data_IF_935712030087
#
_entry.id   IF_935712030087
#
_cell.length_a   1.000
_cell.length_b   1.000
_cell.length_c   1.000
_cell.angle_alpha   90.00
_cell.angle_beta   90.00
_cell.angle_gamma   90.00
#
_symmetry.space_group_name_H-M   'P 1'
#
loop_
_entity.id
_entity.type
_entity.pdbx_description
1 polymer ?
#
# COMPACT_ATOMS: atom_id res chain seq x y z
N UNK A 1 -14.12 -21.40 22.23
CA UNK A 1 -12.96 -22.13 22.43
C UNK A 1 -11.94 -20.86 21.87
N UNK A 2 -11.38 -20.55 22.59
CA UNK A 2 -10.69 -19.39 21.94
C UNK A 2 -9.23 -18.97 20.87
N UNK A 3 -10.07 -18.27 20.31
CA UNK A 3 -8.52 -18.06 19.03
C UNK A 3 -7.54 -17.08 19.73
N UNK A 4 -6.62 -18.14 19.90
CA UNK A 4 -5.43 -17.19 20.15
C UNK A 4 -4.53 -17.97 19.01
N UNK A 5 -3.96 -17.25 17.73
CA UNK A 5 -2.61 -17.64 17.43
C UNK A 5 -1.89 -16.08 17.02
N UNK A 6 -0.42 -16.58 18.11
CA UNK A 6 1.12 -15.99 17.70
C UNK A 6 1.15 -16.43 16.35
N UNK A 7 0.64 -15.50 15.08
CA UNK A 7 1.45 -15.75 13.73
C UNK A 7 2.86 -14.74 14.25
N UNK A 8 3.97 -15.33 14.08
CA UNK A 8 5.40 -15.03 13.52
C UNK A 8 5.39 -14.29 12.76
N UNK A 9 4.84 -13.09 12.16
CA UNK A 9 5.44 -12.19 11.03
C UNK A 9 6.50 -11.98 11.51
N UNK A 10 7.33 -11.49 10.34
CA UNK A 10 8.64 -10.85 9.87
C UNK A 10 8.28 -10.28 8.99
N UNK A 11 8.29 -8.70 9.42
CA UNK A 11 8.50 -7.39 8.43
C UNK A 11 9.99 -7.19 7.62
N UNK A 12 10.11 -6.60 6.95
CA UNK A 12 11.50 -6.15 6.56
C UNK A 12 11.04 -4.98 5.82
N UNK A 13 12.37 -4.22 5.58
CA UNK A 13 12.22 -2.66 5.50
C UNK A 13 13.49 -2.93 3.80
N UNK A 14 13.20 -2.13 2.76
CA UNK A 14 14.26 -2.71 1.89
C UNK A 14 14.57 -1.43 1.12
N UNK A 15 16.11 -0.98 1.05
CA UNK A 15 16.43 -0.17 0.35
C UNK A 15 17.11 -0.03 -1.04
N UNK A 16 17.25 0.70 -1.91
CA UNK A 16 17.51 0.61 -3.52
C UNK A 16 18.94 1.24 -4.11
N UNK A 17 19.88 0.39 -3.71
CA UNK A 17 21.07 0.70 -4.56
C UNK A 17 22.02 -0.49 -4.22
N UNK A 18 22.73 -0.49 -5.13
CA UNK A 18 23.81 -1.80 -5.35
C UNK A 18 22.94 -3.15 -6.19
N UNK A 19 23.27 -3.06 -7.34
CA UNK A 19 22.88 -4.79 -7.92
C UNK A 19 24.23 -5.20 -8.69
N UNK A 20 24.28 -7.11 -8.63
CA UNK A 20 24.52 -7.67 -9.16
C UNK A 20 24.50 -8.70 -10.40
N UNK A 21 25.12 -8.60 -10.90
CA UNK A 21 24.26 -9.76 -12.18
C UNK A 21 24.97 -11.02 -12.71
N UNK A 22 24.21 -11.91 -12.71
CA UNK A 22 24.84 -13.28 -12.70
C UNK A 22 23.93 -13.97 -14.06
N UNK A 23 25.14 -14.74 -14.96
CA UNK A 23 24.31 -14.50 -16.36
C UNK A 23 23.75 -16.48 -16.42
N UNK A 24 22.80 -16.44 -17.39
CA UNK A 24 22.94 -17.30 -18.09
C UNK A 24 22.03 -16.74 -19.83
N UNK A 25 23.15 -16.20 -20.62
CA UNK A 25 22.51 -16.15 -22.35
C UNK A 25 21.61 -16.64 -22.61
N UNK A 26 20.73 -15.20 -23.34
CA UNK A 26 20.24 -14.54 -24.43
C UNK A 26 20.26 -13.56 -24.43
N UNK A 27 20.56 -13.43 -26.36
CA UNK A 27 20.93 -12.13 -26.55
C UNK A 27 20.44 -11.06 -26.14
N UNK A 28 20.67 -9.58 -25.49
CA UNK A 28 19.55 -8.45 -25.08
C UNK A 28 19.53 -7.79 -26.30
N UNK A 29 17.94 -7.63 -26.52
CA UNK A 29 17.29 -6.15 -26.93
C UNK A 29 18.12 -5.20 -25.63
N UNK A 30 19.01 -3.87 -26.69
CA UNK A 30 19.51 -3.23 -25.30
C UNK A 30 19.29 -2.78 -23.76
N UNK A 31 19.68 -3.67 -22.99
CA UNK A 31 19.55 -3.07 -21.68
C UNK A 31 19.76 -1.57 -21.70
N UNK A 32 18.56 -1.00 -21.60
CA UNK A 32 18.26 0.28 -21.54
C UNK A 32 18.18 0.79 -19.73
N UNK A 33 19.24 1.12 -19.11
CA UNK A 33 19.29 1.55 -17.80
C UNK A 33 18.47 2.51 -17.83
N UNK A 34 17.57 2.10 -17.48
CA UNK A 34 15.73 3.04 -17.17
C UNK A 34 15.63 2.73 -15.88
N UNK A 35 17.12 4.12 -15.38
CA UNK A 35 16.49 5.37 -14.35
C UNK A 35 16.87 6.41 -15.03
N UNK A 36 15.93 6.84 -15.54
CA UNK A 36 16.42 8.27 -15.84
C UNK A 36 16.51 8.99 -14.23
N UNK A 37 17.57 9.50 -13.85
CA UNK A 37 17.23 10.92 -13.18
C UNK A 37 16.55 11.79 -13.11
N UNK A 38 16.11 12.41 -12.61
CA UNK A 38 15.05 13.28 -12.84
C UNK A 38 16.21 14.88 -13.80
N UNK A 39 16.09 14.97 -14.63
CA UNK A 39 16.68 15.76 -15.46
C UNK A 39 15.87 17.07 -14.96
N UNK A 40 16.12 18.30 -14.18
CA UNK A 40 15.01 19.23 -14.42
C UNK A 40 15.54 20.45 -15.16
N UNK A 41 16.53 20.28 -16.14
CA UNK A 41 16.78 20.83 -17.36
C UNK A 41 15.90 20.39 -18.80
N UNK A 42 15.62 19.25 -18.25
CA UNK A 42 15.12 18.72 -19.69
C UNK A 42 13.33 18.92 -19.64
N UNK A 43 13.10 19.89 -18.78
CA UNK A 43 11.55 20.61 -18.60
C UNK A 43 11.58 22.28 -18.56
N UNK A 44 11.00 22.45 -19.23
CA UNK A 44 11.27 23.91 -19.54
C UNK A 44 10.53 24.99 -18.68
N UNK A 45 11.15 25.37 -18.48
CA UNK A 45 10.70 26.59 -17.18
C UNK A 45 10.98 25.82 -15.55
N UNK A 46 11.97 24.64 -15.39
CA UNK A 46 11.92 24.04 -13.79
C UNK A 46 12.55 24.66 -13.03
N UNK A 47 11.38 24.60 -11.93
CA UNK A 47 11.79 25.37 -11.09
C UNK A 47 12.22 24.79 -9.40
N UNK A 48 12.01 23.08 -10.04
CA UNK A 48 11.62 22.38 -8.29
C UNK A 48 12.97 22.43 -8.19
N UNK A 49 13.42 23.17 -6.46
CA UNK A 49 14.60 22.50 -6.11
C UNK A 49 14.44 22.22 -4.40
N UNK A 50 15.57 22.23 -3.86
CA UNK A 50 15.86 21.80 -2.28
C UNK A 50 14.86 22.64 -1.49
N UNK A 51 14.97 23.92 -1.96
CA UNK A 51 14.22 25.37 -1.54
C UNK A 51 13.03 25.56 -1.98
N UNK A 52 12.50 24.94 -2.78
CA UNK A 52 11.06 25.46 -3.77
C UNK A 52 10.50 23.88 -4.45
N UNK A 53 9.81 22.87 -3.38
CA UNK A 53 9.53 21.76 -3.96
C UNK A 53 7.65 21.95 -4.56
N UNK A 54 7.86 22.96 -4.01
CA UNK A 54 5.87 23.45 -4.47
C UNK A 54 6.11 23.48 -5.91
N UNK A 55 7.00 24.18 -6.40
CA UNK A 55 7.17 24.32 -7.93
C UNK A 55 7.72 23.34 -8.78
N UNK A 56 6.71 23.25 -10.36
CA UNK A 56 7.61 22.22 -10.89
C UNK A 56 8.14 22.53 -12.29
N UNK A 57 7.20 23.54 -13.07
CA UNK A 57 7.53 24.17 -14.10
C UNK A 57 7.08 25.36 -14.24
N UNK A 58 7.06 26.06 -15.72
CA UNK A 58 6.06 27.71 -15.54
C UNK A 58 4.80 27.82 -15.21
N UNK A 59 4.04 26.82 -15.74
CA UNK A 59 2.83 26.32 -15.45
C UNK A 59 2.14 25.49 -14.58
N UNK A 60 3.35 25.04 -14.02
CA UNK A 60 2.93 23.91 -13.40
C UNK A 60 3.76 23.67 -11.86
N UNK A 61 2.70 23.36 -10.61
CA UNK A 61 3.27 23.31 -9.46
C UNK A 61 2.01 22.27 -8.82
N UNK A 62 2.75 22.33 -7.09
CA UNK A 62 1.53 22.05 -6.00
C UNK A 62 0.48 22.30 -5.92
N UNK A 63 -0.51 23.13 -6.89
CA UNK A 63 -1.60 23.82 -6.64
C UNK A 63 -2.74 23.55 -7.78
N UNK A 64 -1.45 22.99 -8.96
CA UNK A 64 -2.51 22.81 -10.22
C UNK A 64 -3.26 21.33 -10.11
N UNK A 65 -4.20 21.54 -10.51
CA UNK A 65 -5.59 20.34 -10.58
C UNK A 65 -5.05 18.89 -11.77
N UNK A 66 -3.93 18.48 -10.82
CA UNK A 66 -3.46 17.34 -11.85
C UNK A 66 -4.77 16.20 -12.34
N UNK A 67 -5.87 16.25 -11.40
CA UNK A 67 -6.85 15.43 -12.38
C UNK A 67 -7.42 15.86 -13.86
N UNK A 68 -7.00 17.16 -13.81
CA UNK A 68 -7.76 17.98 -14.99
C UNK A 68 -6.64 18.44 -16.15
N UNK A 69 -5.44 18.71 -15.62
CA UNK A 69 -4.28 19.27 -16.81
C UNK A 69 -3.17 18.72 -15.95
N UNK A 70 -2.50 18.24 -17.19
CA UNK A 70 -1.39 17.13 -16.72
C UNK A 70 -0.19 17.86 -17.86
N UNK A 71 1.11 18.14 -17.60
CA UNK A 71 2.42 18.89 -18.26
C UNK A 71 2.39 18.04 -19.11
N UNK A 72 2.98 18.41 -20.31
CA UNK A 72 3.85 17.13 -21.46
C UNK A 72 4.71 16.56 -20.89
N UNK A 73 4.57 15.30 -21.17
CA UNK A 73 6.00 14.26 -21.13
C UNK A 73 6.59 13.52 -21.71
N UNK A 74 6.96 12.82 -21.75
CA UNK A 74 8.32 11.62 -22.60
C UNK A 74 7.65 10.43 -22.46
N UNK A 75 7.98 9.60 -23.81
CA UNK A 75 7.47 8.14 -22.96
C UNK A 75 8.86 7.54 -22.50
N UNK A 76 8.50 6.62 -21.56
CA UNK A 76 9.62 5.88 -20.48
C UNK A 76 9.62 4.88 -21.08
N UNK A 77 9.63 4.07 -21.82
CA UNK A 77 9.81 2.51 -22.21
C UNK A 77 10.75 1.55 -20.68
N UNK A 78 9.52 0.08 -20.17
CA UNK A 78 10.41 -0.48 -19.33
C UNK A 78 10.31 -2.17 -20.18
N UNK A 79 11.16 -2.62 -20.02
CA UNK A 79 10.99 -3.82 -19.92
C UNK A 79 11.35 -4.62 -18.95
N UNK A 80 10.41 -5.63 -18.55
CA UNK A 80 10.09 -6.22 -16.97
C UNK A 80 9.63 -8.09 -17.81
N UNK A 81 10.30 -8.55 -17.18
CA UNK A 81 10.41 -9.91 -17.18
C UNK A 81 10.08 -10.56 -15.98
N UNK A 82 8.80 -11.43 -15.65
CA UNK A 82 8.68 -12.03 -14.89
C UNK A 82 9.85 -14.15 -14.80
N UNK A 83 10.20 -13.63 -13.65
CA UNK A 83 11.45 -14.82 -13.74
C UNK A 83 10.91 -15.55 -12.18
N UNK A 84 10.95 -17.10 -11.96
CA UNK A 84 11.03 -17.75 -11.40
C UNK A 84 12.64 -18.08 -10.54
N UNK A 85 12.84 -17.75 -9.37
CA UNK A 85 14.20 -17.86 -8.97
C UNK A 85 14.25 -17.99 -7.45
N UNK A 86 15.25 -18.45 -7.11
CA UNK A 86 15.30 -18.69 -5.68
C UNK A 86 16.56 -17.83 -4.79
N UNK A 87 15.59 -16.81 -3.87
CA UNK A 87 16.58 -16.04 -2.96
C UNK A 87 16.66 -15.91 -1.79
N UNK A 88 16.97 -15.38 -0.85
CA UNK A 88 17.73 -15.41 0.43
C UNK A 88 17.28 -14.10 1.57
N UNK A 89 16.18 -13.41 0.76
CA UNK A 89 16.23 -11.90 1.63
C UNK A 89 16.66 -11.95 2.53
N UNK A 90 16.46 -12.77 3.88
CA UNK A 90 16.48 -13.27 5.55
C UNK A 90 17.17 -13.96 5.44
N UNK A 91 18.11 -14.61 4.50
CA UNK A 91 19.24 -15.75 4.91
C UNK A 91 17.86 -16.85 4.85
N UNK A 92 17.44 -16.95 4.37
CA UNK A 92 16.30 -18.26 4.35
C UNK A 92 15.85 -18.69 2.79
N UNK A 93 16.66 -19.51 1.86
CA UNK A 93 15.90 -19.53 0.42
C UNK A 93 14.56 -20.13 0.47
N UNK A 94 14.09 -19.16 -0.23
CA UNK A 94 12.52 -19.17 -0.63
C UNK A 94 12.71 -19.02 -2.17
N UNK A 95 11.64 -19.69 -3.05
CA UNK A 95 11.44 -19.70 -4.34
C UNK A 95 10.54 -18.36 -4.41
N UNK A 96 10.57 -17.45 -5.61
CA UNK A 96 10.01 -16.21 -5.43
C UNK A 96 9.55 -16.05 -7.35
N UNK A 97 8.76 -15.36 -7.14
CA UNK A 97 7.96 -14.66 -8.86
C UNK A 97 8.93 -13.40 -8.63
N UNK A 98 9.68 -13.54 -9.82
CA UNK A 98 10.52 -11.96 -9.00
C UNK A 98 10.47 -11.01 -10.86
N UNK A 99 10.53 -9.63 -10.60
CA UNK A 99 10.39 -8.67 -11.54
C UNK A 99 12.29 -8.86 -12.09
N UNK A 100 12.84 -9.27 -13.22
CA UNK A 100 13.70 -8.90 -13.67
C UNK A 100 15.06 -9.77 -12.33
N UNK A 101 14.50 -10.78 -12.32
CA UNK A 101 15.59 -11.24 -11.61
C UNK A 101 15.64 -10.76 -9.68
N UNK A 102 15.09 -9.49 -9.51
CA UNK A 102 15.45 -8.80 -8.68
C UNK A 102 14.42 -8.62 -7.22
N UNK A 103 14.87 -8.43 -5.83
CA UNK A 103 13.51 -8.25 -5.31
C UNK A 103 14.25 -6.60 -4.22
N UNK A 104 13.86 -6.04 -4.53
CA UNK A 104 12.07 -5.58 -4.61
C UNK A 104 12.34 -5.41 -6.74
N UNK A 105 11.41 -6.06 -7.42
CA UNK A 105 11.74 -5.74 -9.08
C UNK A 105 12.22 -4.49 -8.63
N UNK A 106 12.68 -3.66 -10.40
CA UNK A 106 12.78 -2.14 -10.45
C UNK A 106 11.60 -1.28 -10.36
N UNK A 107 12.58 -0.30 -9.88
CA UNK A 107 11.69 1.04 -9.75
C UNK A 107 11.47 1.62 -11.19
N UNK A 108 10.04 2.05 -11.57
CA UNK A 108 9.91 2.76 -12.80
C UNK A 108 9.60 3.82 -12.29
N UNK A 109 10.85 4.63 -12.60
CA UNK A 109 10.88 6.12 -12.25
C UNK A 109 10.72 7.15 -13.57
N UNK A 110 9.60 8.07 -13.50
CA UNK A 110 9.29 8.92 -14.62
C UNK A 110 8.82 10.00 -13.81
N UNK A 111 8.79 11.24 -14.57
CA UNK A 111 7.91 12.55 -13.90
C UNK A 111 6.54 12.63 -14.72
N UNK A 112 5.47 13.33 -13.47
CA UNK A 112 5.04 14.11 -13.69
C UNK A 112 4.25 14.45 -15.43
N UNK A 113 3.42 13.86 -16.24
CA UNK A 113 2.90 13.66 -17.65
C UNK A 113 3.84 13.19 -18.55
N UNK A 114 4.95 12.07 -17.89
CA UNK A 114 5.53 10.88 -18.99
C UNK A 114 4.53 9.62 -18.92
N UNK A 115 4.64 9.68 -20.07
CA UNK A 115 3.51 7.98 -20.50
C UNK A 115 4.81 6.59 -20.40
N UNK A 116 4.27 6.10 -19.74
CA UNK A 116 5.04 4.74 -18.67
C UNK A 116 4.37 3.23 -19.81
N UNK A 117 5.24 2.83 -20.97
CA UNK A 117 5.34 2.25 -22.23
C UNK A 117 5.92 0.81 -21.14
N UNK A 118 5.17 0.11 -20.54
CA UNK A 118 5.46 -1.45 -20.01
C UNK A 118 5.44 -1.87 -20.43
N UNK A 119 5.29 -2.88 -21.08
CA UNK A 119 5.30 -4.39 -21.68
C UNK A 119 4.98 -5.11 -20.92
N UNK A 120 3.66 -5.10 -19.64
CA UNK A 120 3.13 -5.70 -18.93
C UNK A 120 3.64 -5.23 -17.22
N UNK A 121 3.80 -4.01 -17.00
CA UNK A 121 4.23 -3.12 -15.82
C UNK A 121 3.68 -3.89 -14.35
N UNK A 122 4.87 -4.34 -14.26
CA UNK A 122 4.56 -3.90 -12.49
C UNK A 122 6.13 -3.83 -11.65
N UNK A 123 6.38 -3.39 -10.65
CA UNK A 123 7.61 -2.96 -9.82
C UNK A 123 6.88 -1.59 -9.27
N UNK A 124 8.05 -1.15 -8.33
CA UNK A 124 7.60 0.36 -7.58
C UNK A 124 7.40 1.51 -8.67
N UNK A 125 6.66 2.09 -8.81
CA UNK A 125 5.89 3.80 -9.59
C UNK A 125 6.60 4.17 -8.65
N UNK A 126 7.44 4.99 -9.62
CA UNK A 126 7.93 6.60 -8.81
C UNK A 126 7.82 7.79 -10.00
N UNK A 127 7.08 8.58 -9.49
CA UNK A 127 6.59 9.57 -10.46
C UNK A 127 6.68 11.01 -9.43
N UNK A 128 8.16 11.40 -10.32
CA UNK A 128 8.46 12.88 -9.84
C UNK A 128 7.86 13.97 -10.19
N UNK A 129 7.28 14.94 -8.88
CA UNK A 129 6.71 16.18 -9.17
C UNK A 129 6.76 17.28 -8.02
N UNK A 130 5.47 18.51 -8.05
CA UNK A 130 5.96 18.80 -6.49
C UNK A 130 5.67 17.61 -5.71
N UNK A 131 5.71 19.11 -4.41
CA UNK A 131 5.72 18.34 -2.95
C UNK A 131 5.38 19.71 -1.55
N UNK A 132 4.50 19.45 -1.33
CA UNK A 132 4.06 20.38 0.10
C UNK A 132 4.95 20.63 0.87
N UNK A 133 6.27 20.02 0.66
CA UNK A 133 6.98 20.64 2.00
C UNK A 133 8.59 20.89 1.05
N UNK A 134 9.60 21.67 1.63
CA UNK A 134 10.75 21.32 0.67
C UNK A 134 11.74 20.26 1.77
N UNK A 135 12.61 19.28 0.63
CA UNK A 135 13.30 18.53 0.94
C UNK A 135 14.80 18.61 0.34
N UNK A 136 16.01 18.27 1.04
CA UNK A 136 17.25 18.14 0.46
C UNK A 136 17.20 16.97 -0.59
N UNK A 137 17.18 15.78 0.03
CA UNK A 137 17.73 14.41 -0.40
C UNK A 137 16.02 13.42 -0.67
N UNK A 138 15.62 12.89 -2.30
CA UNK A 138 14.80 11.93 -2.59
C UNK A 138 15.52 11.08 -2.12
N UNK A 139 15.29 9.95 -0.77
CA UNK A 139 15.58 8.09 -0.83
C UNK A 139 14.92 7.43 -1.56
N UNK A 140 13.72 8.11 -2.38
CA UNK A 140 13.16 6.86 -2.74
C UNK A 140 11.99 6.42 -2.10
N UNK A 141 11.45 4.97 -2.93
CA UNK A 141 10.30 4.04 -2.16
C UNK A 141 11.04 3.42 -0.65
N UNK A 142 10.61 2.61 -0.10
CA UNK A 142 10.61 1.96 0.98
C UNK A 142 9.68 1.26 1.33
N UNK A 143 9.84 -0.53 0.74
CA UNK A 143 9.12 -1.16 0.87
C UNK A 143 9.41 -1.88 2.06
N UNK A 144 7.92 -1.55 2.39
CA UNK A 144 7.39 -2.69 3.80
C UNK A 144 6.95 -3.89 3.62
N UNK A 145 6.61 -4.86 3.75
CA UNK A 145 6.74 -6.28 3.75
C UNK A 145 6.34 -7.39 4.36
N UNK A 146 5.64 -8.13 4.90
CA UNK A 146 5.67 -9.44 5.33
C UNK A 146 6.24 -10.53 4.37
N UNK A 147 7.30 -10.99 5.17
CA UNK A 147 7.95 -12.55 4.74
C UNK A 147 7.56 -13.58 5.21
N UNK A 148 7.27 -14.63 4.28
CA UNK A 148 6.81 -16.03 4.39
C UNK A 148 8.10 -17.03 3.39
N UNK A 149 7.84 -18.30 4.43
CA UNK A 149 9.22 -18.94 3.94
C UNK A 149 8.74 -19.73 2.97
N UNK A 150 7.20 -20.36 3.29
CA UNK A 150 6.52 -20.75 1.69
C UNK A 150 5.81 -20.01 1.07
N UNK A 151 5.71 -20.59 -0.02
CA UNK A 151 4.93 -19.88 -1.10
C UNK A 151 3.66 -19.30 -1.14
N UNK A 152 3.31 -18.57 -1.20
CA UNK A 152 1.47 -18.41 -0.64
C UNK A 152 0.84 -19.09 -1.38
N UNK A 153 1.03 -19.58 -2.78
CA UNK A 153 0.45 -20.97 -3.40
C UNK A 153 0.21 -22.09 -2.34
N UNK A 154 1.12 -22.16 -1.19
CA UNK A 154 1.23 -23.51 -0.12
C UNK A 154 0.77 -22.96 0.91
N UNK A 155 0.27 -21.39 1.32
CA UNK A 155 -0.04 -21.34 2.65
C UNK A 155 -1.26 -21.82 3.18
N UNK A 156 -1.92 -22.77 2.58
CA UNK A 156 -2.98 -23.82 3.22
C UNK A 156 -2.51 -24.46 4.36
N UNK A 157 -1.31 -24.00 4.53
CA UNK A 157 -0.71 -24.83 5.53
C UNK A 157 0.27 -24.00 6.53
N UNK A 158 -0.06 -23.63 7.43
CA UNK A 158 0.92 -22.73 8.69
C UNK A 158 2.46 -23.07 8.61
N UNK A 159 2.77 -21.51 8.62
CA UNK A 159 4.20 -21.54 9.11
C UNK A 159 4.53 -21.96 10.48
N UNK A 160 5.44 -22.62 10.71
CA UNK A 160 5.99 -22.87 12.16
C UNK A 160 7.98 -22.51 11.88
N UNK A 161 8.12 -21.50 13.05
CA UNK A 161 9.63 -21.23 13.13
C UNK A 161 10.21 -22.21 12.98
N UNK A 162 11.14 -21.79 11.58
CA UNK A 162 11.47 -23.12 10.88
C UNK A 162 13.15 -22.94 11.47
N UNK A 163 13.97 -24.16 12.13
CA UNK A 163 15.20 -24.23 12.56
C UNK A 163 16.39 -24.15 11.49
N UNK A 164 15.87 -23.77 10.38
CA UNK A 164 16.80 -23.48 8.82
C UNK A 164 17.05 -22.02 8.90
N UNK A 165 16.37 -21.24 9.29
CA UNK A 165 16.58 -19.88 9.51
C UNK A 165 18.20 -19.47 10.38
N UNK A 166 19.35 -19.25 9.42
CA UNK A 166 20.45 -18.62 10.13
C UNK A 166 20.43 -17.49 10.36
N UNK A 167 19.71 -16.44 10.41
CA UNK A 167 19.78 -14.94 10.72
C UNK A 167 20.76 -14.01 10.13
N UNK A 168 21.69 -14.58 8.99
CA UNK A 168 22.59 -14.07 8.41
C UNK A 168 22.14 -12.71 7.62
N UNK A 169 20.66 -11.92 7.59
CA UNK A 169 20.48 -10.83 7.01
C UNK A 169 21.31 -10.31 6.93
N UNK A 170 21.50 -8.94 5.87
CA UNK A 170 21.96 -7.98 5.89
C UNK A 170 20.76 -6.54 6.50
N UNK A 171 20.66 -6.06 7.66
CA UNK A 171 19.70 -5.49 7.62
C UNK A 171 20.04 -4.03 6.95
N UNK A 172 18.93 -3.48 6.39
CA UNK A 172 18.74 -2.24 5.82
C UNK A 172 19.44 -1.26 6.05
N UNK A 173 20.00 -0.33 5.33
CA UNK A 173 20.33 1.06 6.00
C UNK A 173 20.59 2.56 5.31
N UNK A 174 20.47 3.64 6.05
CA UNK A 174 19.93 4.52 5.56
C UNK A 174 20.95 5.82 6.23
N UNK A 175 22.20 6.15 5.31
CA UNK A 175 23.17 7.04 5.75
C UNK A 175 22.31 8.67 5.67
N UNK A 176 22.05 9.58 6.49
CA UNK A 176 21.96 10.48 7.18
C UNK A 176 22.86 11.25 7.25
N UNK A 177 23.07 12.93 6.38
CA UNK A 177 23.89 13.92 6.66
C UNK A 177 23.20 15.22 7.69
N UNK A 178 23.93 15.40 8.55
CA UNK A 178 23.53 16.17 9.65
C UNK A 178 22.54 17.01 9.29
N UNK A 179 21.72 17.68 9.52
CA UNK A 179 21.04 19.11 9.11
C UNK A 179 20.56 18.64 7.83
N UNK A 180 20.50 17.72 7.10
CA UNK A 180 19.75 17.78 6.13
C UNK A 180 18.17 16.83 6.26
N UNK A 181 17.75 17.24 5.18
CA UNK A 181 15.94 16.79 4.91
C UNK A 181 16.09 15.78 4.52
N UNK A 182 15.15 14.31 4.30
CA UNK A 182 15.24 13.06 3.41
C UNK A 182 13.94 13.05 3.70
N UNK A 183 13.62 13.07 1.89
CA UNK A 183 12.20 12.59 1.72
C UNK A 183 12.03 10.63 1.72
N UNK A 184 10.91 9.89 2.34
CA UNK A 184 10.95 8.47 1.93
C UNK A 184 9.68 8.50 1.48
N UNK A 185 9.26 7.29 0.90
CA UNK A 185 7.98 7.03 -0.14
C UNK A 185 7.89 5.97 0.17
N UNK A 186 7.06 5.85 1.35
CA UNK A 186 7.16 4.59 2.49
C UNK A 186 5.88 3.87 1.57
N UNK A 187 5.76 2.62 1.75
CA UNK A 187 4.97 1.72 0.44
C UNK A 187 4.34 0.33 1.25
N UNK A 188 3.63 -0.12 2.08
CA UNK A 188 2.98 -1.10 2.79
C UNK A 188 2.63 -2.13 1.43
N UNK A 189 4.14 -2.99 0.72
CA UNK A 189 3.59 -4.21 0.16
C UNK A 189 2.98 -5.61 0.63
N UNK A 190 2.99 -5.26 1.47
CA UNK A 190 2.49 -6.50 2.38
C UNK A 190 1.26 -7.63 1.85
N UNK A 191 1.51 -8.88 2.02
CA UNK A 191 0.20 -9.43 1.94
C UNK A 191 -1.24 -9.69 3.00
N UNK A 192 -0.62 -9.46 3.87
CA UNK A 192 -1.73 -9.54 5.13
C UNK A 192 -1.31 -8.60 6.22
N UNK A 193 -0.24 -7.93 6.17
CA UNK A 193 0.09 -7.31 7.26
C UNK A 193 -0.08 -5.72 7.45
N UNK A 194 -1.04 -5.63 8.45
CA UNK A 194 -1.10 -3.58 8.59
C UNK A 194 -0.11 -3.29 9.45
N UNK A 195 0.74 -2.20 9.06
CA UNK A 195 1.76 -2.17 9.54
C UNK A 195 2.04 -0.51 10.08
N UNK A 196 2.55 -0.91 11.23
CA UNK A 196 2.82 0.81 12.22
C UNK A 196 4.32 0.98 12.02
N UNK A 197 4.70 2.15 11.38
CA UNK A 197 5.74 2.55 11.38
C UNK A 197 6.25 3.76 12.16
N UNK A 198 7.82 3.74 12.77
CA UNK A 198 8.66 4.89 13.56
C UNK A 198 10.06 4.87 13.12
N UNK A 199 10.19 5.87 14.02
CA UNK A 199 12.16 5.95 13.41
C UNK A 199 12.21 6.53 14.85
N UNK A 200 13.59 5.71 15.51
CA UNK A 200 13.74 6.26 16.64
C UNK A 200 14.57 7.09 17.03
N UNK A 201 14.22 7.92 17.82
CA UNK A 201 14.79 9.57 18.15
C UNK A 201 14.22 10.42 17.30
N UNK A 202 13.29 9.98 15.95
CA UNK A 202 12.76 10.73 15.10
C UNK A 202 11.36 11.02 14.95
N UNK A 203 11.19 12.51 14.70
CA UNK A 203 9.62 12.72 13.74
C UNK A 203 10.06 13.40 12.73
N UNK A 204 8.72 12.98 11.87
CA UNK A 204 9.00 13.18 10.69
C UNK A 204 7.21 13.81 10.04
N UNK A 205 7.51 14.65 8.56
CA UNK A 205 6.30 15.51 8.14
C UNK A 205 6.21 14.59 7.16
N UNK A 206 4.53 14.09 7.25
CA UNK A 206 3.52 13.47 6.30
C UNK A 206 3.27 14.71 5.42
N UNK A 207 3.40 14.36 3.90
CA UNK A 207 3.48 15.51 3.11
C UNK A 207 2.84 15.08 1.34
N UNK A 208 2.46 13.52 2.14
CA UNK A 208 1.28 13.11 0.56
C UNK A 208 0.72 11.73 1.05
N UNK A 209 -0.31 11.20 0.98
CA UNK A 209 -1.06 9.75 1.58
C UNK A 209 -1.01 9.49 -0.18
N UNK A 210 -1.23 7.92 -0.63
CA UNK A 210 -1.03 7.48 -1.88
C UNK A 210 -0.18 8.46 -3.00
N UNK A 211 -1.26 8.83 -3.65
CA UNK A 211 -0.79 9.43 -4.73
C UNK A 211 -1.18 11.17 -4.61
N UNK A 212 -1.74 11.39 -3.36
CA UNK A 212 -2.21 12.62 -3.16
C UNK A 212 -1.73 13.33 -2.47
N UNK A 213 -0.83 14.67 -2.75
CA UNK A 213 -0.18 15.37 -1.93
C UNK A 213 -1.38 16.36 -1.04
N UNK A 214 -0.79 16.36 0.28
CA UNK A 214 -1.42 16.93 0.95
C UNK A 214 -1.06 17.97 2.19
N UNK A 215 -1.65 18.90 2.75
CA UNK A 215 -1.03 19.84 3.81
C UNK A 215 -0.34 19.21 4.50
N UNK A 216 0.78 19.63 5.37
CA UNK A 216 1.85 18.93 6.03
C UNK A 216 1.64 18.64 7.43
N UNK A 217 1.73 18.04 7.90
CA UNK A 217 1.72 17.49 9.54
C UNK A 217 2.41 17.03 9.79
N UNK A 218 3.21 17.01 11.36
CA UNK A 218 4.47 16.28 11.65
C UNK A 218 3.20 15.05 12.82
N UNK A 219 4.00 13.86 12.68
CA UNK A 219 4.26 12.95 13.80
C UNK A 219 5.17 12.11 14.22
N UNK A 220 5.14 11.32 14.84
CA UNK A 220 6.78 10.29 14.80
C UNK A 220 6.39 8.89 14.95
N UNK A 221 5.16 8.48 14.57
CA UNK A 221 4.04 7.23 14.31
C UNK A 221 3.47 7.04 13.09
N UNK A 222 3.35 6.54 12.28
CA UNK A 222 2.30 6.58 11.03
C UNK A 222 1.90 4.95 11.28
N UNK A 223 0.63 4.53 10.65
CA UNK A 223 -0.43 3.45 10.37
C UNK A 223 0.08 3.46 8.34
N UNK A 224 0.18 1.75 8.39
CA UNK A 224 0.44 1.93 7.03
C UNK A 224 -0.44 0.68 6.35
N UNK A 225 -1.84 0.56 6.13
CA UNK A 225 -2.39 -0.52 5.58
C UNK A 225 -1.61 -0.64 4.35
N UNK A 226 -2.28 -1.73 4.11
CA UNK A 226 -1.83 -3.12 2.23
C UNK A 226 -2.16 -1.96 1.56
N UNK A 227 -1.15 -1.78 0.76
CA UNK A 227 -1.23 -0.95 -0.68
C UNK A 227 -1.21 0.61 -0.39
N UNK A 228 -1.38 1.20 0.72
CA UNK A 228 -0.47 2.21 1.24
C UNK A 228 0.55 2.49 1.27
N UNK A 229 0.62 3.79 0.55
CA UNK A 229 1.98 4.93 0.46
C UNK A 229 1.81 6.00 1.32
N UNK A 230 2.73 6.54 2.08
CA UNK A 230 2.81 7.86 2.69
C UNK A 230 4.65 8.54 1.99
N UNK A 231 4.64 9.80 1.50
CA UNK A 231 5.58 10.27 1.42
C UNK A 231 5.98 11.02 2.97
N UNK A 232 7.04 10.94 3.53
CA UNK A 232 7.29 11.50 4.41
C UNK A 232 8.74 12.28 4.48
N UNK A 233 9.07 13.56 5.29
CA UNK A 233 10.20 14.08 5.20
C UNK A 233 10.60 13.85 6.54
N UNK A 234 12.14 13.17 6.83
CA UNK A 234 12.95 13.25 8.28
C UNK A 234 13.71 14.11 8.40
N UNK A 235 13.49 14.80 8.65
CA UNK A 235 15.09 15.80 9.71
C UNK A 235 15.97 15.40 10.32
N UNK A 236 17.50 15.22 9.66
CA UNK A 236 18.52 14.76 9.87
C UNK A 236 18.91 15.51 11.35
N UNK A 237 18.30 15.57 12.40
CA UNK A 237 18.91 16.97 13.47
C UNK A 237 18.81 16.00 14.35
N UNK A 238 19.07 14.43 14.98
CA UNK A 238 19.26 13.65 16.31
C UNK A 238 20.48 13.71 16.05
N UNK A 239 21.19 14.32 17.10
CA UNK A 239 22.80 14.74 17.37
C UNK A 239 23.25 13.34 18.53
N UNK A 240 22.51 12.88 19.00
CA UNK A 240 22.95 11.77 20.08
C UNK A 240 22.38 10.56 20.41
N UNK A 241 21.92 9.18 20.41
CA UNK A 241 21.42 8.52 21.10
C UNK A 241 21.40 8.20 22.57
N UNK A 242 21.07 6.74 22.85
CA UNK A 242 21.11 6.63 24.11
C UNK A 242 22.16 7.14 25.18
N UNK A 243 22.96 6.61 24.49
CA UNK A 243 24.71 6.49 25.04
C UNK A 243 25.23 7.63 24.19
N UNK A 244 26.12 8.66 24.18
CA UNK A 244 27.00 9.63 24.02
C UNK A 244 27.73 9.74 22.62
N UNK A 245 27.72 8.56 22.10
CA UNK A 245 28.65 7.98 21.02
C UNK A 245 27.93 7.01 19.89
N UNK A 246 26.77 7.00 20.09
CA UNK A 246 25.74 5.98 19.29
C UNK A 246 25.05 6.96 18.48
N UNK A 247 25.05 7.03 17.18
CA UNK A 247 24.60 7.97 15.85
C UNK A 247 23.60 7.24 15.23
N UNK A 248 22.91 5.83 15.28
CA UNK A 248 22.77 4.77 14.59
C UNK A 248 21.41 5.04 15.47
N UNK A 249 20.30 4.86 14.49
CA UNK A 249 18.52 4.77 15.30
C UNK A 249 17.42 3.51 14.67
N UNK A 250 17.32 2.91 15.40
CA UNK A 250 16.09 2.09 14.43
C UNK A 250 15.47 2.82 13.82
N UNK A 251 15.00 2.27 12.71
CA UNK A 251 13.54 2.25 11.79
C UNK A 251 12.89 0.92 12.04
N UNK A 252 11.80 0.94 12.57
CA UNK A 252 10.72 0.16 12.95
C UNK A 252 9.48 0.19 12.44
N UNK A 253 9.31 -1.21 11.84
CA UNK A 253 7.94 -1.42 11.44
C UNK A 253 7.30 -2.95 12.21
N UNK A 254 5.85 -2.45 12.66
CA UNK A 254 5.43 -3.66 13.41
C UNK A 254 3.93 -4.34 12.53
N UNK A 255 3.45 -5.04 12.92
CA UNK A 255 1.77 -5.23 13.00
C UNK A 255 0.70 -4.57 13.68
N UNK A 256 0.28 -3.69 13.60
CA UNK A 256 -0.78 -2.56 14.34
C UNK A 256 -1.55 -3.22 15.26
N UNK A 257 -2.09 -4.23 15.11
CA UNK A 257 -3.18 -4.95 16.09
C UNK A 257 -2.31 -6.08 17.05
N UNK A 258 -1.34 -6.76 16.05
CA UNK A 258 -0.67 -7.65 17.48
C UNK A 258 0.67 -6.96 17.64
N UNK A 259 0.96 -6.75 19.16
CA UNK A 259 2.38 -6.99 19.54
C UNK A 259 3.82 -7.45 18.68
N UNK A 260 3.41 -8.53 18.10
CA UNK A 260 4.09 -9.01 16.72
C UNK A 260 5.62 -9.46 17.05
N UNK A 261 6.43 -9.39 16.36
CA UNK A 261 7.99 -10.01 16.77
C UNK A 261 9.08 -8.92 16.73
N UNK A 262 10.17 -8.84 16.48
CA UNK A 262 10.94 -7.65 16.37
C UNK A 262 10.93 -6.65 15.48
N UNK A 263 10.47 -5.43 15.91
CA UNK A 263 10.29 -4.18 14.89
C UNK A 263 11.02 -3.66 14.52
N UNK A 264 12.75 -3.74 15.52
CA UNK A 264 13.75 -3.52 14.53
C UNK A 264 14.41 -3.68 13.00
N UNK A 265 13.78 -3.24 11.71
CA UNK A 265 14.00 -3.88 10.28
C UNK A 265 14.92 -2.74 9.60
N UNK A 266 15.44 -1.96 9.93
CA UNK A 266 16.24 -1.10 9.28
C UNK A 266 17.40 0.16 10.57
N UNK A 267 17.76 0.60 9.44
CA UNK A 267 18.95 1.52 10.28
C UNK A 267 19.21 3.08 9.76
N UNK A 268 18.88 3.57 10.77
CA UNK A 268 19.46 5.01 10.05
C UNK A 268 21.17 5.30 10.90
N UNK A 269 22.29 5.54 9.71
CA UNK A 269 23.15 5.89 9.99
C UNK A 269 23.86 7.68 9.93
N UNK A 270 24.07 7.98 10.90
CA UNK A 270 24.57 9.14 10.26
C UNK A 270 26.42 9.52 10.74
N UNK A 271 26.99 8.21 10.68
CA UNK A 271 28.26 7.71 10.36
C UNK A 271 28.28 6.36 9.41
N UNK A 272 28.69 7.08 7.82
CA UNK A 272 28.33 6.29 7.09
C UNK A 272 29.32 4.90 7.34
N UNK A 273 30.57 4.71 8.32
CA UNK A 273 31.19 3.53 8.35
C UNK A 273 30.92 2.77 9.35
N UNK A 274 30.31 3.48 10.11
CA UNK A 274 29.50 2.86 11.13
C UNK A 274 29.07 1.45 11.08
N UNK A 275 29.11 0.54 11.53
CA UNK A 275 28.81 -0.86 11.47
C UNK A 275 28.06 -1.03 12.69
N UNK A 276 28.18 -0.45 14.10
CA UNK A 276 27.06 -0.74 15.36
C UNK A 276 25.77 -1.07 14.74
N UNK A 277 25.67 -1.77 15.84
CA UNK A 277 23.89 -2.09 15.85
C UNK A 277 23.10 -0.90 16.25
N UNK A 278 22.44 -0.01 16.29
CA UNK A 278 21.59 0.90 17.26
C UNK A 278 21.36 0.11 18.68
N UNK A 279 21.02 1.05 20.02
CA UNK A 279 20.94 0.25 20.90
C UNK A 279 18.93 0.04 21.06
N UNK A 280 18.63 -0.66 21.48
CA UNK A 280 17.38 -1.43 21.60
C UNK A 280 16.66 -0.89 22.80
N UNK A 281 15.69 0.08 22.52
CA UNK A 281 15.32 0.25 23.91
C UNK A 281 13.95 -0.27 24.19
N UNK A 282 13.35 -0.70 25.61
CA UNK A 282 12.69 -1.15 25.78
C UNK A 282 11.31 -0.51 25.06
N UNK A 283 10.42 -1.84 24.73
CA UNK A 283 9.40 -1.68 23.37
C UNK A 283 8.59 -0.50 24.26
N UNK A 284 8.02 0.57 23.40
CA UNK A 284 7.08 1.44 24.39
C UNK A 284 5.74 0.75 23.84
N UNK A 285 4.74 1.18 25.48
CA UNK A 285 3.70 0.37 25.88
C UNK A 285 2.43 0.98 24.25
N UNK A 286 2.63 2.15 24.01
CA UNK A 286 1.84 3.38 22.75
C UNK A 286 2.02 2.32 21.82
N UNK A 287 3.30 1.95 21.63
CA UNK A 287 3.57 1.39 20.26
C UNK A 287 3.24 -0.26 19.91
N UNK A 288 3.11 -0.93 21.10
CA UNK A 288 2.44 -2.35 21.10
C UNK A 288 1.06 -2.75 20.85
N UNK A 289 0.24 -1.85 20.44
CA UNK A 289 -1.17 -1.99 20.29
C UNK A 289 -1.72 -0.58 19.90
N UNK A 290 -0.94 -0.11 19.19
CA UNK A 290 -1.54 1.29 18.25
C UNK A 290 -2.27 1.32 17.80
N UNK A 291 -2.82 0.04 17.20
CA UNK A 291 -4.58 -0.08 16.82
C UNK A 291 -4.15 0.07 14.58
N UNK A 292 -5.49 -0.19 14.49
CA UNK A 292 -4.83 -0.49 13.39
C UNK A 292 -6.01 0.34 11.90
N UNK A 293 -6.44 1.53 12.91
CA UNK A 293 -6.99 2.84 12.13
C UNK A 293 -6.08 3.58 10.92
N UNK A 294 -6.63 4.07 9.96
CA UNK A 294 -4.99 4.93 9.29
C UNK A 294 -5.47 6.16 10.27
N UNK A 295 -4.69 7.21 9.71
CA UNK A 295 -4.32 8.30 10.13
C UNK A 295 -5.39 9.27 10.05
N UNK A 296 -5.97 10.19 11.15
CA UNK A 296 -7.26 10.71 11.18
C UNK A 296 -7.36 11.48 9.85
N UNK A 297 -8.76 11.42 9.52
CA UNK A 297 -8.85 12.20 8.09
C UNK A 297 -8.56 14.03 8.23
N UNK A 298 -9.01 14.40 9.31
CA UNK A 298 -9.17 16.07 9.61
C UNK A 298 -7.20 16.48 9.29
N UNK A 299 -6.51 15.30 9.19
CA UNK A 299 -4.52 15.67 9.13
C UNK A 299 -4.54 15.22 7.56
N UNK A 300 -5.33 14.31 6.93
CA UNK A 300 -4.97 14.24 5.39
C UNK A 300 -6.14 15.08 4.44
N UNK A 301 -5.61 16.31 4.84
CA UNK A 301 -6.32 17.14 3.80
C UNK A 301 -5.14 17.34 2.38
N UNK A 302 -5.69 17.27 1.43
CA UNK A 302 -5.88 17.48 0.20
C UNK A 302 -5.06 19.13 -0.10
N UNK A 303 -3.80 19.33 -0.73
CA UNK A 303 -3.32 20.64 -1.29
C UNK A 303 -4.15 21.04 -2.18
N UNK A 304 -4.72 19.93 -3.05
CA UNK A 304 -5.72 20.26 -4.55
C UNK A 304 -7.06 19.93 -3.55
N UNK A 305 -8.34 20.49 -3.59
CA UNK A 305 -9.23 20.77 -2.67
C UNK A 305 -10.52 20.09 -3.72
N UNK A 306 -11.31 19.02 -2.92
CA UNK A 306 -12.23 18.46 -4.05
C UNK A 306 -13.55 18.50 -3.42
N UNK A 307 -14.46 19.33 -3.66
CA UNK A 307 -15.73 20.03 -3.44
C UNK A 307 -16.98 18.83 -3.92
N UNK A 308 -17.46 18.25 -2.72
CA UNK A 308 -18.35 17.28 -3.17
C UNK A 308 -20.26 18.25 -2.82
N UNK A 309 -20.87 18.05 -4.20
CA UNK A 309 -21.67 19.08 -4.64
C UNK A 309 -22.55 18.21 -4.32
N UNK A 310 -22.93 17.09 -4.92
CA UNK A 310 -24.13 16.01 -4.38
C UNK A 310 -23.70 14.81 -5.08
N UNK A 311 -24.01 13.68 -3.95
CA UNK A 311 -23.92 12.15 -4.55
C UNK A 311 -25.35 11.45 -4.40
N UNK A 312 -25.54 10.27 -4.93
CA UNK A 312 -26.57 9.51 -4.66
C UNK A 312 -27.52 9.19 -2.96
N UNK A 313 -28.49 9.38 -3.12
CA UNK A 313 -29.21 9.24 -1.50
C UNK A 313 -29.24 7.77 -0.62
N UNK A 314 -28.97 6.49 -2.11
CA UNK A 314 -29.77 5.18 -1.87
C UNK A 314 -27.72 4.45 -1.53
N UNK A 315 -26.96 5.13 -1.26
CA UNK A 315 -26.24 4.81 -0.53
C UNK A 315 -26.08 3.74 0.65
N UNK A 316 -26.99 4.52 2.03
CA UNK A 316 -26.79 3.51 2.87
C UNK A 316 -27.69 2.47 2.44
N UNK A 317 -29.27 2.49 1.53
CA UNK A 317 -29.80 1.36 1.18
C UNK A 317 -29.09 0.32 0.26
N UNK A 318 -27.85 0.33 -0.52
CA UNK A 318 -27.13 -0.28 -1.23
C UNK A 318 -25.82 -0.08 -0.76
N UNK A 319 -25.79 -0.60 0.58
CA UNK A 319 -24.31 -0.51 1.24
C UNK A 319 -23.73 -1.66 1.38
N UNK A 320 -22.56 -1.98 0.94
CA UNK A 320 -21.37 -3.07 1.01
C UNK A 320 -20.97 -3.81 2.49
N UNK A 321 -21.81 -4.56 2.55
CA UNK A 321 -21.61 -5.42 3.77
C UNK A 321 -20.70 -6.57 3.57
N UNK A 322 -19.58 -6.17 4.27
CA UNK A 322 -18.62 -7.43 4.18
C UNK A 322 -18.67 -8.26 5.14
N UNK A 323 -18.56 -9.72 4.91
CA UNK A 323 -18.59 -10.90 5.89
C UNK A 323 -18.09 -12.03 6.05
N UNK A 324 -18.23 -12.88 6.67
CA UNK A 324 -17.88 -14.37 6.32
C UNK A 324 -18.77 -15.44 6.15
N UNK A 325 -18.86 -16.44 5.11
CA UNK A 325 -19.58 -17.87 5.08
C UNK A 325 -18.65 -18.41 4.62
N UNK A 326 -19.02 -19.95 5.07
CA UNK A 326 -18.07 -21.16 5.12
C UNK A 326 -18.45 -21.18 3.34
N UNK A 327 -17.41 -22.41 3.26
CA UNK A 327 -17.84 -23.44 1.61
C UNK A 327 -16.97 -24.55 1.73
N UNK A 328 -18.06 -25.16 0.56
CA UNK A 328 -19.07 -25.24 -0.22
C UNK A 328 -20.67 -24.94 0.79
N UNK A 329 -20.76 -24.73 2.03
CA UNK A 329 -21.55 -25.08 2.56
C UNK A 329 -21.55 -23.25 3.02
N UNK A 330 -22.58 -22.41 2.75
CA UNK A 330 -22.50 -21.18 3.30
C UNK A 330 -22.93 -20.89 5.10
N UNK A 331 -23.79 -21.64 5.10
CA UNK A 331 -24.15 -22.50 6.74
C UNK A 331 -23.34 -23.10 7.50
N UNK A 332 -22.53 -23.81 7.28
CA UNK A 332 -21.26 -24.51 7.77
C UNK A 332 -20.55 -23.40 8.74
N UNK A 333 -20.61 -22.87 9.92
CA UNK A 333 -20.05 -22.12 10.45
C UNK A 333 -18.18 -22.92 10.42
N UNK A 334 -18.11 -24.00 10.88
CA UNK A 334 -16.99 -24.98 11.38
C UNK A 334 -16.55 -25.55 9.70
N UNK A 335 -16.82 -24.95 8.41
CA UNK A 335 -16.24 -25.11 7.54
C UNK A 335 -14.68 -24.82 7.29
N UNK A 336 -14.40 -25.53 6.71
CA UNK A 336 -12.02 -25.75 6.84
C UNK A 336 -11.90 -24.05 5.94
N UNK A 337 -12.99 -23.65 4.65
CA UNK A 337 -12.61 -22.50 3.96
C UNK A 337 -13.98 -21.83 4.55
N UNK A 338 -13.41 -20.39 3.89
CA UNK A 338 -14.32 -19.91 4.22
C UNK A 338 -14.20 -18.38 2.87
N UNK A 339 -15.41 -17.99 2.35
CA UNK A 339 -15.03 -17.01 1.53
C UNK A 339 -15.47 -15.74 2.29
N UNK A 340 -14.84 -14.57 1.41
CA UNK A 340 -15.38 -13.23 1.77
C UNK A 340 -16.36 -12.92 1.25
N UNK A 341 -17.26 -12.54 1.53
CA UNK A 341 -18.63 -11.82 0.33
C UNK A 341 -18.78 -10.11 1.13
N UNK A 342 -18.51 -9.76 -0.66
CA UNK A 342 -18.96 -8.29 -0.40
C UNK A 342 -20.55 -8.00 -0.88
N UNK A 343 -21.52 -7.22 -0.43
CA UNK A 343 -22.55 -6.96 -0.43
C UNK A 343 -23.44 -8.73 -0.18
N UNK A 344 -23.20 -8.93 -1.69
CA UNK A 344 -24.65 -10.68 -1.63
C UNK A 344 -23.33 -11.81 -2.25
N UNK A 345 -22.38 -11.40 -2.21
CA UNK A 345 -21.88 -12.91 -3.00
C UNK A 345 -20.14 -12.63 -2.92
N UNK A 346 -19.33 -13.54 -3.00
CA UNK A 346 -18.28 -13.46 -3.75
C UNK A 346 -17.49 -13.70 -4.80
N UNK A 347 -16.86 -12.25 -4.69
CA UNK A 347 -16.36 -12.03 -6.07
C UNK A 347 -15.40 -13.73 -6.78
N UNK A 348 -16.06 -13.90 -8.30
CA UNK A 348 -14.90 -14.58 -8.79
C UNK A 348 -15.35 -14.39 -10.55
N UNK A 349 -13.73 -14.50 -10.93
CA UNK A 349 -13.82 -14.17 -12.53
C UNK A 349 -13.41 -15.66 -13.02
N UNK A 350 -13.73 -15.59 -14.04
CA UNK A 350 -13.13 -16.41 -15.15
C UNK A 350 -11.84 -15.94 -16.48
N UNK A 351 -10.75 -15.83 -15.82
CA UNK A 351 -9.86 -15.66 -16.80
C UNK A 351 -10.03 -15.69 -17.86
N UNK A 352 -11.07 -16.70 -18.80
CA UNK A 352 -10.70 -17.05 -20.45
C UNK A 352 -11.97 -16.30 -20.41
N UNK A 353 -12.90 -15.24 -20.04
CA UNK A 353 -13.99 -14.16 -20.02
C UNK A 353 -14.05 -12.87 -19.51
N UNK A 354 -12.75 -12.21 -19.26
CA UNK A 354 -12.52 -11.15 -18.94
C UNK A 354 -13.95 -10.22 -18.94
N UNK A 355 -14.56 -9.18 -17.94
CA UNK A 355 -15.45 -8.24 -18.02
C UNK A 355 -15.82 -7.29 -19.10
N UNK A 356 -14.54 -6.97 -19.73
CA UNK A 356 -14.04 -6.25 -21.16
C UNK A 356 -14.26 -7.03 -21.82
N UNK A 357 -14.41 -8.38 -21.90
CA UNK A 357 -14.72 -8.97 -23.32
C UNK A 357 -16.14 -8.97 -23.24
N UNK A 358 -16.74 -9.63 -22.66
CA UNK A 358 -18.25 -9.49 -21.97
C UNK A 358 -18.83 -8.26 -22.55
N UNK A 359 -18.51 -7.09 -22.42
CA UNK A 359 -18.70 -5.78 -22.08
C UNK A 359 -18.42 -4.95 -24.09
N UNK A 360 -17.19 -5.76 -24.54
CA UNK A 360 -17.18 -5.62 -25.67
C UNK A 360 -18.35 -6.19 -26.60
N UNK A 361 -18.67 -7.72 -26.17
CA UNK A 361 -19.60 -8.50 -27.01
C UNK A 361 -20.53 -7.99 -26.93
N UNK A 362 -21.05 -7.20 -25.82
CA UNK A 362 -22.45 -6.23 -25.39
C UNK A 362 -22.59 -5.53 -26.58
N UNK A 363 -21.82 -4.01 -26.70
CA UNK A 363 -21.30 -3.59 -28.16
C UNK A 363 -21.45 -3.68 -29.00
N UNK A 364 -20.76 -4.85 -29.89
CA UNK A 364 -21.41 -5.81 -31.02
C UNK A 364 -22.34 -6.40 -31.20
N UNK A 365 -23.29 -6.83 -30.06
CA UNK A 365 -24.66 -6.87 -30.15
C UNK A 365 -25.69 -5.82 -29.95
N UNK A 366 -25.42 -4.60 -29.78
CA UNK A 366 -26.51 -4.01 -29.61
C UNK A 366 -27.39 -4.57 -28.34
N UNK A 367 -26.54 -4.93 -26.92
CA UNK A 367 -27.11 -5.11 -25.86
C UNK A 367 -27.08 -3.86 -24.91
N UNK A 368 -28.42 -3.67 -24.59
CA UNK A 368 -28.33 -1.79 -23.59
C UNK A 368 -27.32 -2.52 -22.53
N UNK A 369 -27.12 -3.58 -21.65
CA UNK A 369 -26.51 -4.09 -20.77
C UNK A 369 -25.93 -5.48 -21.14
N UNK A 370 -24.11 -5.31 -20.59
CA UNK A 370 -23.76 -6.75 -20.99
C UNK A 370 -23.90 -7.66 -19.76
N UNK A 371 -24.32 -9.03 -20.30
CA UNK A 371 -24.50 -10.44 -19.57
C UNK A 371 -23.06 -10.74 -18.59
N UNK A 372 -23.31 -10.89 -17.58
CA UNK A 372 -22.44 -11.19 -16.26
C UNK A 372 -22.66 -12.74 -15.91
N UNK A 373 -21.17 -13.20 -15.99
CA UNK A 373 -22.17 -14.39 -15.03
C UNK A 373 -21.49 -14.39 -13.78
N UNK A 374 -22.57 -15.62 -12.46
CA UNK A 374 -22.73 -15.36 -11.26
C UNK A 374 -21.27 -15.27 -10.70
N UNK A 375 -20.80 -14.18 -9.84
CA UNK A 375 -19.60 -14.33 -8.95
C UNK A 375 -18.94 -13.01 -10.04
N UNK A 376 -19.04 -12.38 -11.03
CA UNK A 376 -18.78 -11.32 -11.53
C UNK A 376 -19.00 -9.91 -10.55
N UNK A 377 -20.80 -9.82 -10.75
CA UNK A 377 -21.46 -8.81 -9.74
C UNK A 377 -21.10 -7.79 -9.61
N UNK A 378 -21.14 -6.89 -11.14
CA UNK A 378 -21.08 -5.54 -10.99
C UNK A 378 -21.90 -4.40 -10.41
N UNK A 379 -21.27 -3.65 -9.98
CA UNK A 379 -22.33 -2.48 -10.04
C UNK A 379 -21.93 -1.51 -10.56
N UNK A 380 -23.59 -0.99 -11.32
CA UNK A 380 -23.78 -0.48 -12.69
C UNK A 380 -23.72 1.20 -11.95
N UNK A 381 -23.39 1.89 -12.36
CA UNK A 381 -22.94 3.52 -12.30
C UNK A 381 -23.62 3.98 -13.05
N UNK A 382 -25.24 4.22 -13.41
CA UNK A 382 -25.67 5.15 -14.43
C UNK A 382 -25.68 6.59 -13.66
N UNK A 383 -24.81 7.14 -13.80
CA UNK A 383 -24.64 8.70 -13.48
C UNK A 383 -24.25 9.65 -14.48
N UNK A 384 -24.42 10.80 -14.36
CA UNK A 384 -24.17 12.06 -15.46
C UNK A 384 -22.45 11.95 -15.01
N UNK A 385 -21.99 12.16 -15.86
CA UNK A 385 -20.70 12.81 -16.20
C UNK A 385 -20.45 13.78 -15.12
N UNK A 386 -19.14 13.96 -14.47
CA UNK A 386 -18.95 14.62 -13.30
C UNK A 386 -20.15 14.54 -11.66
N UNK A 387 -21.04 13.81 -11.49
CA UNK A 387 -22.16 13.42 -10.56
C UNK A 387 -20.42 12.66 -9.23
N UNK A 388 -20.76 13.07 -8.60
CA UNK A 388 -20.48 12.23 -7.25
C UNK A 388 -21.02 11.01 -6.96
N UNK A 389 -20.53 10.03 -6.36
CA UNK A 389 -21.31 8.69 -6.21
C UNK A 389 -20.65 8.26 -4.84
N UNK A 390 -21.23 7.96 -3.38
CA UNK A 390 -20.94 7.62 -2.48
C UNK A 390 -21.25 5.91 -2.28
N UNK A 391 -20.42 5.71 -1.31
CA UNK A 391 -20.56 4.11 -0.96
C UNK A 391 -20.27 3.97 0.56
N UNK A 392 -21.16 3.04 0.70
CA UNK A 392 -21.10 2.92 2.40
C UNK A 392 -20.75 1.30 2.30
N UNK A 393 -19.24 1.36 3.06
CA UNK A 393 -18.75 -0.24 3.16
C UNK A 393 -19.05 -0.54 4.51
N UNK A 394 -19.48 -1.69 5.33
CA UNK A 394 -19.98 -2.09 6.06
C UNK A 394 -19.26 -3.11 6.65
N UNK A 395 -18.19 -3.37 7.71
CA UNK A 395 -17.23 -4.01 8.43
C UNK A 395 -18.20 -4.73 9.51
N UNK A 396 -18.92 -4.07 9.97
CA UNK A 396 -19.66 -4.41 11.27
C UNK A 396 -21.70 -3.79 11.31
N UNK A 397 -22.05 -4.96 11.27
CA UNK A 397 -23.64 -4.27 10.92
C UNK A 397 -24.33 -5.36 12.17
N UNK A 398 -25.42 -5.35 12.38
CA UNK A 398 -26.45 -6.51 12.61
C UNK A 398 -27.23 -6.50 11.74
N UNK A 399 -27.26 -7.85 10.92
CA UNK A 399 -28.78 -8.11 10.52
C UNK A 399 -29.30 -9.01 10.88
N UNK A 400 -30.57 -9.73 11.27
CA UNK A 400 -31.36 -11.11 11.21
C UNK A 400 -31.66 -11.50 9.95
N UNK A 401 -31.46 -12.12 9.72
CA UNK A 401 -32.09 -12.92 8.21
C UNK A 401 -33.32 -13.26 8.32
N UNK A 402 -34.12 -13.10 7.97
CA UNK A 402 -35.64 -13.88 8.18
C UNK A 402 -35.57 -15.13 6.82
N UNK A 403 -35.62 -16.16 6.65
CA UNK A 403 -35.71 -17.35 6.53
C UNK A 403 -37.06 -17.59 6.18
N UNK A 404 -37.56 -17.21 5.15
CA UNK A 404 -38.71 -17.54 4.80
C UNK A 404 -39.44 -18.97 4.61
N UNK A 405 -38.46 -20.37 4.60
CA UNK A 405 -38.64 -21.21 3.99
C UNK A 405 -38.72 -22.54 5.18
N UNK A 406 -38.54 -21.88 6.61
CA UNK A 406 -38.21 -22.68 7.47
C UNK A 406 -39.50 -22.34 8.63
N UNK A 407 -40.85 -22.99 9.23
CA UNK A 407 -41.13 -22.98 10.55
C UNK A 407 -40.40 -23.28 11.39
N UNK A 408 -39.37 -22.13 11.54
CA UNK A 408 -38.22 -22.32 12.56
C UNK A 408 -37.68 -20.95 12.62
N UNK A 409 -37.76 -20.31 13.99
CA UNK A 409 -36.83 -19.00 13.69
C UNK A 409 -35.49 -19.50 14.06
N UNK A 410 -34.29 -19.44 12.95
CA UNK A 410 -33.35 -19.53 13.43
C UNK A 410 -32.26 -17.84 12.29
N UNK A 411 -32.15 -17.12 13.52
CA UNK A 411 -31.51 -16.30 13.24
C UNK A 411 -30.01 -16.72 12.79
N UNK A 412 -30.04 -16.23 11.25
CA UNK A 412 -28.29 -16.44 10.99
C UNK A 412 -27.32 -15.15 11.01
N UNK A 413 -26.91 -15.50 11.97
CA UNK A 413 -25.87 -14.14 12.13
C UNK A 413 -24.81 -14.62 11.24
N UNK A 414 -24.68 -14.34 10.08
CA UNK A 414 -23.49 -13.70 9.02
C UNK A 414 -22.47 -13.49 10.31
N UNK A 415 -21.43 -14.09 9.72
CA UNK A 415 -20.19 -14.03 10.51
C UNK A 415 -19.71 -12.87 10.29
N UNK A 416 -19.94 -11.60 10.73
CA UNK A 416 -19.25 -10.02 11.07
C UNK A 416 -18.01 -10.00 10.57
N UNK A 417 -17.43 -9.50 9.45
CA UNK A 417 -16.06 -9.30 9.55
C UNK A 417 -15.13 -8.80 10.92
N UNK A 418 -14.55 -9.29 11.55
CA UNK A 418 -13.85 -8.70 13.21
C UNK A 418 -12.74 -8.24 13.14
N UNK A 419 -12.26 -7.63 11.59
CA UNK A 419 -11.18 -7.59 10.98
C UNK A 419 -11.08 -5.69 10.23
N UNK A 420 -9.93 -5.40 10.38
CA UNK A 420 -9.87 -4.27 9.82
C UNK A 420 -9.67 -4.81 8.04
N UNK A 421 -10.01 -3.90 6.98
CA UNK A 421 -10.03 -4.10 6.03
C UNK A 421 -9.28 -2.79 5.22
N UNK A 422 -8.18 -2.88 4.22
CA UNK A 422 -7.71 -1.90 3.23
C UNK A 422 -8.53 -2.34 2.04
N UNK A 423 -9.57 -1.05 1.76
CA UNK A 423 -10.17 -0.71 0.50
C UNK A 423 -9.48 -0.04 -0.53
N UNK A 424 -9.51 -0.39 -1.52
CA UNK A 424 -8.66 -0.45 -2.82
C UNK A 424 -9.82 -0.20 -3.85
N UNK A 425 -9.45 0.78 -4.74
CA UNK A 425 -10.78 1.31 -5.71
C UNK A 425 -9.85 1.35 -7.34
N UNK A 426 -9.92 1.11 -8.15
CA UNK A 426 -9.19 1.23 -9.60
C UNK A 426 -9.49 2.19 -9.72
N UNK A 427 -8.93 2.90 -10.88
CA UNK A 427 -8.95 4.08 -11.63
C UNK A 427 -9.83 5.49 -10.89
N UNK A 428 -9.38 5.11 -9.79
CA UNK A 428 -9.79 6.41 -9.34
C UNK A 428 -9.41 6.93 -7.53
N UNK A 429 -9.12 8.14 -7.21
CA UNK A 429 -8.87 8.29 -5.70
C UNK A 429 -10.52 8.84 -5.48
N UNK A 430 -10.55 8.54 -4.43
CA UNK A 430 -12.04 8.55 -3.41
C UNK A 430 -11.95 9.71 -1.99
N UNK A 431 -12.87 10.09 -2.27
CA UNK A 431 -12.80 11.02 -0.86
C UNK A 431 -13.31 10.30 0.72
N UNK A 432 -12.80 9.76 0.97
CA UNK A 432 -13.01 9.78 3.03
C UNK A 432 -14.16 10.48 3.40
N UNK A 433 -15.09 10.12 3.56
CA UNK A 433 -16.20 10.79 4.16
C UNK A 433 -16.40 10.62 5.52
N UNK A 434 -15.91 9.25 6.03
CA UNK A 434 -16.07 8.85 7.45
C UNK A 434 -15.39 7.69 7.57
N UNK A 435 -14.79 7.26 8.60
CA UNK A 435 -14.39 6.19 8.89
C UNK A 435 -14.46 5.89 10.44
N UNK A 436 -14.64 4.70 10.78
CA UNK A 436 -14.98 4.17 12.09
C UNK A 436 -14.70 2.49 11.90
N UNK A 437 -14.73 2.12 13.92
CA UNK A 437 -15.25 0.98 14.72
C UNK A 437 -16.29 0.41 15.09
N UNK A 438 -17.22 1.60 14.80
CA UNK A 438 -18.33 1.33 14.93
C UNK A 438 -19.82 0.95 14.06
N UNK A 439 -20.49 0.94 14.20
CA UNK A 439 -21.79 0.02 13.41
C UNK A 439 -21.97 1.50 12.68
N UNK A 440 -22.48 1.86 11.69
CA UNK A 440 -22.74 2.81 10.93
C UNK A 440 -24.02 3.25 11.48
N UNK A 441 -23.92 5.06 12.02
CA UNK A 441 -25.48 5.55 12.27
C UNK A 441 -25.25 6.92 11.64
N UNK A 442 -26.43 6.85 10.64
CA UNK A 442 -26.61 7.76 9.95
C UNK A 442 -27.08 9.17 10.51
N UNK A 443 -27.18 9.18 11.48
CA UNK A 443 -27.67 10.67 12.27
C UNK A 443 -26.39 11.14 12.88
N UNK A 444 -25.45 10.61 12.97
CA UNK A 444 -23.94 11.13 13.14
C UNK A 444 -22.99 12.29 11.84
N UNK A 445 -24.11 11.77 10.59
CA UNK A 445 -22.92 12.26 9.53
C UNK A 445 -23.18 13.94 9.11
#
# INVERSE_FOLDING_TARGET
MGFWKRLTEFLFIHRFTDQTKFSHTYSPVQDLSLVDAFDAKSIDGACNSPTNRKCWSTDFDIYTDYEEIIPEGKVRKFLLYVTNERIAPDGYWVDRMLFNGTYPGPTLEGNWGDTFDADGLAGALKINGPTSMNYDVDLGPVLITDNFHKTTFSQVQLEYLDKNCKGDSKLTSFHFEQNKTYKMSLVNTAASTHTTFWIDSHKFWVVATDFVPIEPYETDMINIAIGQRYDIIVNATAVKGHNSRNVNFWMHARDCQNGGARSNLGIIRYDATSKSIPWTPPPRQDNICYGCQDEPSEKLKPIVKRNITQHNEDYIKNSFKVHLVGYPNEFKKDSLMHKWVLANSSFYLDWAEPSLSLVKIASEKGWDNPQFPVGYEPVTLDYKNGTWVAFLIEGKFTESIHNSTTKGHRKVYKTQAPVAHPIHVHGHDFVLLDSGTEEFNPEKL
#
